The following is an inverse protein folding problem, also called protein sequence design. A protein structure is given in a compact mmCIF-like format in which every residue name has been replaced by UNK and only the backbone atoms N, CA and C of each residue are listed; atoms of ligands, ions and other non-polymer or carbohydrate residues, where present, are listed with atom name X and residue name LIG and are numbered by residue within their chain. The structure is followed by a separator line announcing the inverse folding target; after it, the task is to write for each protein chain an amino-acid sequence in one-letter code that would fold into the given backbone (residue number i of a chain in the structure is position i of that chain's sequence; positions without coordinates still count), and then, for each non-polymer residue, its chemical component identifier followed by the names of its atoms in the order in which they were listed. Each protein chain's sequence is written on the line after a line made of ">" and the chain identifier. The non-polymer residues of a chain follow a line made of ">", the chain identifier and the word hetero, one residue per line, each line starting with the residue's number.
data_IF_946605442022
#
_entry.id   IF_946605442022
#
_cell.length_a   1.000
_cell.length_b   1.000
_cell.length_c   1.000
_cell.angle_alpha   90.00
_cell.angle_beta   90.00
_cell.angle_gamma   90.00
#
_symmetry.space_group_name_H-M   'P 1'
#
loop_
_entity.id
_entity.type
_entity.pdbx_description
1 polymer ?
#
# COMPACT_ATOMS: atom_id res chain seq x y z
N UNK A 1 -3.90 39.01 -10.46
CA UNK A 1 -5.18 38.77 -10.93
C UNK A 1 -5.62 37.55 -9.14
N UNK A 2 -6.50 37.92 -8.76
CA UNK A 2 -6.65 37.16 -7.43
C UNK A 2 -7.60 36.04 -7.86
N UNK A 3 -6.82 34.51 -7.82
CA UNK A 3 -7.34 33.78 -8.16
C UNK A 3 -8.68 32.98 -7.28
N UNK A 4 -10.13 33.34 -8.00
CA UNK A 4 -11.14 33.12 -6.81
C UNK A 4 -11.32 31.82 -6.77
N UNK A 5 -11.01 31.60 -5.33
CA UNK A 5 -11.19 30.42 -4.63
C UNK A 5 -12.59 29.90 -5.07
N UNK A 6 -12.94 28.39 -5.69
CA UNK A 6 -13.88 27.69 -5.79
C UNK A 6 -14.75 27.89 -4.59
N UNK A 7 -16.20 27.95 -4.79
CA UNK A 7 -17.47 27.49 -3.97
C UNK A 7 -16.45 26.29 -2.33
N UNK A 8 -17.36 26.27 -1.43
CA UNK A 8 -16.97 25.68 -0.23
C UNK A 8 -17.71 24.21 -0.80
N UNK A 9 -18.94 24.30 -1.23
CA UNK A 9 -19.14 22.85 -1.61
C UNK A 9 -18.19 22.41 -3.03
N UNK A 10 -17.90 22.83 -4.06
CA UNK A 10 -17.32 22.26 -4.75
C UNK A 10 -15.95 21.67 -4.63
N UNK A 11 -14.85 22.55 -3.48
CA UNK A 11 -14.26 22.17 -3.04
C UNK A 11 -14.10 20.85 -2.04
N UNK A 12 -15.33 20.76 -1.51
CA UNK A 12 -15.94 19.48 -0.50
C UNK A 12 -16.15 18.17 -1.26
N UNK A 13 -16.83 18.55 -2.39
CA UNK A 13 -17.09 17.78 -3.73
C UNK A 13 -16.12 17.07 -4.39
N UNK A 14 -15.21 17.97 -4.53
CA UNK A 14 -13.15 17.64 -5.22
C UNK A 14 -12.96 16.53 -4.01
N UNK A 15 -12.45 16.87 -2.61
CA UNK A 15 -11.96 16.10 -2.14
C UNK A 15 -12.65 14.35 -1.79
N UNK A 16 -14.25 14.64 -2.04
CA UNK A 16 -14.71 13.67 -2.07
C UNK A 16 -14.90 13.00 -3.01
N UNK A 17 -14.30 13.40 -4.11
CA UNK A 17 -14.07 12.86 -5.44
C UNK A 17 -12.73 11.81 -5.31
N UNK A 18 -11.71 12.64 -4.60
CA UNK A 18 -10.32 11.87 -4.24
C UNK A 18 -10.52 10.91 -3.61
N UNK A 19 -11.29 11.01 -2.38
CA UNK A 19 -11.18 10.25 -1.57
C UNK A 19 -11.72 8.63 -2.50
N UNK A 20 -12.61 8.93 -2.85
CA UNK A 20 -13.39 7.71 -3.61
C UNK A 20 -12.30 7.09 -4.56
N UNK A 21 -11.58 7.58 -5.22
CA UNK A 21 -10.93 7.87 -6.24
C UNK A 21 -9.81 7.09 -5.41
N UNK A 22 -9.04 7.36 -4.48
CA UNK A 22 -8.12 6.63 -3.17
C UNK A 22 -8.68 5.15 -3.11
N UNK A 23 -9.80 4.99 -2.29
CA UNK A 23 -11.20 4.06 -2.00
C UNK A 23 -10.24 2.65 -3.39
N UNK A 24 -11.13 3.49 -4.48
CA UNK A 24 -10.93 2.81 -6.10
C UNK A 24 -9.54 2.16 -6.37
N UNK A 25 -8.73 2.98 -5.96
CA UNK A 25 -7.51 2.73 -6.59
C UNK A 25 -7.02 1.49 -5.47
N UNK A 26 -7.22 1.41 -4.17
CA UNK A 26 -6.27 0.95 -3.31
C UNK A 26 -7.54 -0.81 -3.37
N UNK A 27 -8.56 -0.74 -3.39
CA UNK A 27 -9.72 -1.79 -3.57
C UNK A 27 -8.79 -2.47 -4.56
N UNK A 28 -8.86 -1.27 -5.83
CA UNK A 28 -8.58 -2.31 -6.73
C UNK A 28 -6.95 -3.26 -6.82
N UNK A 29 -6.44 -2.13 -6.05
CA UNK A 29 -5.08 -2.72 -5.89
C UNK A 29 -4.83 -4.44 -5.25
N UNK A 30 -5.69 -4.12 -4.10
CA UNK A 30 -5.70 -5.44 -3.30
C UNK A 30 -6.61 -6.35 -3.81
N UNK A 31 -7.94 -6.09 -4.50
CA UNK A 31 -8.81 -6.93 -5.04
C UNK A 31 -8.54 -8.41 -5.58
N UNK A 32 -7.70 -8.91 -6.20
CA UNK A 32 -6.88 -10.20 -6.71
C UNK A 32 -6.35 -11.04 -5.33
N UNK A 33 -6.24 -10.16 -4.54
CA UNK A 33 -5.81 -11.10 -3.11
C UNK A 33 -6.86 -11.70 -2.28
N UNK A 34 -8.18 -10.79 -2.57
CA UNK A 34 -9.12 -11.37 -2.63
C UNK A 34 -9.88 -12.25 -3.03
N UNK A 35 -9.26 -12.40 -3.87
CA UNK A 35 -10.54 -13.05 -5.05
C UNK A 35 -9.46 -13.89 -6.19
N UNK A 36 -8.35 -14.40 -5.19
CA UNK A 36 -7.16 -15.26 -6.04
C UNK A 36 -7.68 -16.81 -6.75
N UNK A 37 -8.19 -17.34 -5.50
CA UNK A 37 -8.81 -19.26 -6.20
C UNK A 37 -9.72 -19.07 -7.35
N UNK A 38 -10.74 -18.35 -6.97
CA UNK A 38 -11.54 -17.77 -8.06
C UNK A 38 -11.28 -17.05 -9.49
N UNK A 39 -10.24 -16.61 -9.64
CA UNK A 39 -9.76 -15.94 -10.79
C UNK A 39 -8.88 -17.28 -11.09
N UNK A 40 -7.97 -17.66 -10.47
CA UNK A 40 -7.07 -18.65 -10.67
C UNK A 40 -8.26 -19.76 -11.67
N UNK A 41 -9.32 -20.41 -10.99
CA UNK A 41 -10.42 -21.49 -11.69
C UNK A 41 -10.78 -21.15 -12.87
N UNK A 42 -11.09 -20.05 -13.25
CA UNK A 42 -12.05 -19.30 -14.52
C UNK A 42 -11.08 -18.77 -15.15
N UNK A 43 -9.51 -18.66 -14.68
CA UNK A 43 -8.64 -17.99 -15.97
C UNK A 43 -8.06 -19.27 -16.21
N UNK A 44 -8.40 -20.31 -15.52
CA UNK A 44 -7.68 -21.93 -15.54
C UNK A 44 -5.87 -21.54 -15.86
N UNK A 45 -5.24 -21.15 -14.83
CA UNK A 45 -4.09 -20.52 -14.43
C UNK A 45 -3.46 -21.24 -13.04
N UNK A 46 -2.50 -21.20 -12.56
CA UNK A 46 -2.14 -21.61 -11.27
C UNK A 46 -2.15 -20.38 -10.56
N UNK A 47 -2.60 -20.58 -8.83
CA UNK A 47 -2.04 -19.73 -7.98
C UNK A 47 -1.29 -18.87 -7.96
N UNK A 48 -0.03 -19.01 -8.33
CA UNK A 48 1.49 -18.41 -8.63
C UNK A 48 0.83 -17.48 -9.70
N UNK A 49 0.55 -18.11 -10.78
CA UNK A 49 0.02 -16.87 -11.88
C UNK A 49 -0.62 -15.82 -11.20
N UNK A 50 -1.98 -15.93 -10.70
CA UNK A 50 -2.89 -15.01 -10.25
C UNK A 50 -1.51 -13.89 -9.22
N UNK A 51 -1.15 -14.41 -8.54
CA UNK A 51 0.25 -14.01 -7.67
C UNK A 51 1.00 -13.21 -8.20
N UNK A 52 1.33 -13.56 -9.61
CA UNK A 52 2.06 -12.87 -10.41
C UNK A 52 1.43 -11.10 -10.99
N UNK A 53 0.13 -11.15 -10.71
CA UNK A 53 -0.92 -10.08 -11.12
C UNK A 53 -0.34 -8.91 -9.87
N UNK A 54 -0.09 -9.53 -8.40
CA UNK A 54 0.35 -8.77 -8.04
C UNK A 54 1.72 -8.21 -7.92
N UNK A 55 2.70 -9.34 -8.15
CA UNK A 55 4.25 -9.00 -8.30
C UNK A 55 4.16 -7.77 -9.15
N UNK A 56 3.58 -8.11 -10.53
CA UNK A 56 3.50 -7.36 -11.58
C UNK A 56 2.72 -5.37 -11.27
N UNK A 57 1.96 -5.55 -10.44
CA UNK A 57 1.22 -4.44 -10.33
C UNK A 57 2.57 -3.79 -9.00
N UNK A 58 2.92 -4.09 -8.12
CA UNK A 58 4.01 -3.43 -6.79
C UNK A 58 5.21 -3.21 -8.15
N UNK A 59 5.90 -4.02 -8.91
CA UNK A 59 7.09 -3.63 -9.77
C UNK A 59 6.71 -2.40 -10.15
N UNK A 60 5.41 -2.52 -11.37
CA UNK A 60 5.05 -0.96 -11.89
C UNK A 60 5.03 -0.03 -11.35
N UNK A 61 4.30 -0.19 -10.50
CA UNK A 61 4.53 1.19 -9.11
C UNK A 61 5.96 1.65 -8.68
N UNK A 62 7.04 0.25 -8.18
CA UNK A 62 7.77 0.86 -8.15
C UNK A 62 9.01 1.56 -8.81
N UNK A 63 8.49 1.54 -9.95
CA UNK A 63 9.74 1.54 -11.29
C UNK A 63 8.95 2.54 -11.75
N UNK A 64 7.87 2.57 -11.99
CA UNK A 64 7.18 4.07 -12.54
C UNK A 64 7.13 5.20 -11.79
N UNK A 65 6.85 5.29 -10.91
CA UNK A 65 6.73 6.32 -9.89
C UNK A 65 7.73 7.44 -10.36
N UNK A 66 8.79 7.72 -10.46
CA UNK A 66 9.76 8.47 -9.99
C UNK A 66 9.78 8.90 -11.50
N UNK A 67 9.81 8.28 -12.66
CA UNK A 67 10.16 8.65 -14.18
C UNK A 67 8.90 9.44 -14.38
N UNK A 68 7.53 8.89 -13.94
CA UNK A 68 6.28 9.43 -14.53
C UNK A 68 6.35 10.84 -13.85
N UNK A 69 6.47 10.73 -12.35
CA UNK A 69 6.30 11.68 -11.59
C UNK A 69 6.93 12.89 -12.74
N UNK A 70 8.20 12.59 -12.86
CA UNK A 70 9.50 13.82 -13.59
C UNK A 70 8.42 14.05 -14.75
N UNK A 71 8.27 13.07 -15.83
CA UNK A 71 7.97 13.16 -17.62
C UNK A 71 6.20 14.29 -17.02
N UNK A 72 5.71 14.05 -16.02
CA UNK A 72 3.98 14.79 -15.97
C UNK A 72 4.12 15.88 -15.09
N UNK A 73 5.52 16.40 -14.59
CA UNK A 73 5.93 17.67 -13.70
C UNK A 73 4.87 19.16 -14.84
N UNK A 74 4.65 19.02 -16.05
CA UNK A 74 4.35 20.34 -16.46
C UNK A 74 2.93 20.33 -17.06
N UNK A 75 2.25 18.94 -16.98
CA UNK A 75 0.77 18.47 -17.01
C UNK A 75 0.26 19.16 -16.01
N UNK A 76 -0.94 19.88 -16.09
CA UNK A 76 -2.20 20.68 -15.62
C UNK A 76 -2.77 20.01 -15.18
N UNK A 77 -3.12 20.24 -13.14
CA UNK A 77 -3.38 19.07 -12.70
C UNK A 77 -4.19 18.27 -12.74
N UNK A 78 -5.94 19.28 -13.02
CA UNK A 78 -7.02 18.91 -13.92
C UNK A 78 -6.27 17.38 -15.03
N UNK A 79 -6.20 18.19 -16.06
CA UNK A 79 -6.03 16.79 -16.91
C UNK A 79 -5.07 15.56 -16.51
N UNK A 80 -4.05 15.73 -15.90
CA UNK A 80 -3.64 14.70 -15.18
C UNK A 80 -4.09 13.86 -14.27
N UNK A 81 -5.04 14.68 -13.43
CA UNK A 81 -5.80 13.26 -12.36
C UNK A 81 -6.90 12.89 -13.24
N UNK A 82 -7.52 13.81 -14.04
CA UNK A 82 -8.73 13.23 -15.43
C UNK A 82 -7.78 12.34 -16.20
N UNK A 83 -6.49 12.24 -16.66
CA UNK A 83 -6.56 11.09 -17.50
C UNK A 83 -5.96 9.46 -16.64
N UNK A 84 -5.24 9.88 -15.20
CA UNK A 84 -5.33 8.65 -14.58
C UNK A 84 -6.69 8.11 -14.07
N UNK A 85 -7.72 8.71 -13.77
CA UNK A 85 -8.84 8.28 -13.47
C UNK A 85 -9.72 7.60 -15.03
N UNK A 86 -9.21 8.23 -15.74
CA UNK A 86 -9.57 7.42 -16.67
C UNK A 86 -9.02 6.29 -17.04
N UNK A 87 -7.76 6.03 -16.69
CA UNK A 87 -7.21 4.94 -17.39
C UNK A 87 -7.30 3.63 -16.16
N UNK A 88 -7.66 4.29 -14.77
CA UNK A 88 -8.44 3.57 -13.73
C UNK A 88 -9.48 2.60 -14.13
N UNK A 89 -10.57 3.54 -14.86
CA UNK A 89 -12.06 3.20 -15.06
C UNK A 89 -11.43 2.58 -16.38
N UNK A 90 -11.20 2.68 -17.71
CA UNK A 90 -10.87 1.63 -18.80
C UNK A 90 -9.90 0.47 -18.10
N UNK A 91 -9.27 0.42 -17.50
CA UNK A 91 -8.10 -0.82 -16.91
C UNK A 91 -9.05 -1.62 -16.03
N UNK A 92 -10.18 -1.03 -15.29
CA UNK A 92 -11.39 -2.08 -14.74
C UNK A 92 -12.49 -2.52 -15.30
N UNK A 93 -12.64 -1.72 -16.83
CA UNK A 93 -13.78 -2.31 -17.46
C UNK A 93 -12.83 -3.48 -18.25
N UNK A 94 -12.00 -3.52 -18.65
CA UNK A 94 -11.12 -4.32 -18.94
C UNK A 94 -10.85 -5.35 -18.45
N UNK A 95 -10.59 -5.46 -17.00
CA UNK A 95 -10.66 -6.37 -16.49
C UNK A 95 -11.96 -7.30 -16.03
N UNK A 96 -13.09 -6.58 -16.42
CA UNK A 96 -14.77 -7.06 -16.17
C UNK A 96 -14.73 -7.92 -17.58
N UNK A 97 -14.09 -7.57 -18.26
CA UNK A 97 -14.45 -8.14 -20.02
C UNK A 97 -14.82 -9.82 -20.08
N UNK A 98 -15.67 -10.27 -20.24
CA UNK A 98 -16.07 -11.70 -20.07
C UNK A 98 -14.83 -12.78 -21.03
N UNK A 99 -14.36 -12.38 -21.89
CA UNK A 99 -13.33 -12.54 -22.75
C UNK A 99 -11.57 -12.20 -21.85
N UNK A 100 -11.38 -11.45 -21.01
CA UNK A 100 -10.52 -11.30 -20.56
C UNK A 100 -9.35 -12.44 -20.62
N UNK A 101 -8.11 -12.39 -21.17
CA UNK A 101 -6.80 -12.93 -21.41
C UNK A 101 -6.32 -12.75 -20.09
N UNK A 102 -5.52 -13.78 -19.36
CA UNK A 102 -4.35 -13.30 -18.38
C UNK A 102 -3.49 -12.07 -18.89
N UNK A 103 -2.88 -12.90 -19.97
CA UNK A 103 -2.13 -11.37 -20.23
C UNK A 103 -2.72 -9.64 -20.55
N UNK A 104 -3.84 -9.75 -20.93
CA UNK A 104 -4.56 -8.49 -21.05
C UNK A 104 -4.72 -8.19 -20.01
N UNK A 105 -5.66 -8.80 -19.30
CA UNK A 105 -5.52 -8.47 -17.21
C UNK A 105 -4.49 -8.37 -17.00
N UNK A 106 -3.39 -8.74 -16.90
CA UNK A 106 -1.76 -8.21 -16.47
C UNK A 106 -1.55 -7.19 -16.99
N UNK A 107 -1.59 -6.97 -18.38
CA UNK A 107 -1.54 -5.35 -19.46
C UNK A 107 -2.09 -3.91 -17.94
N UNK A 108 -3.47 -4.73 -17.47
CA UNK A 108 -4.90 -3.76 -17.26
C UNK A 108 -4.01 -3.40 -15.99
N UNK A 109 -3.46 -5.08 -15.24
CA UNK A 109 -2.91 -4.37 -14.09
C UNK A 109 -2.22 -3.02 -14.06
N UNK A 110 -0.85 -3.47 -14.34
CA UNK A 110 0.22 -2.82 -15.49
C UNK A 110 -0.11 -1.24 -15.12
N UNK A 111 -1.45 -1.09 -16.27
CA UNK A 111 -1.74 0.08 -16.68
C UNK A 111 -2.35 1.18 -15.45
N UNK A 112 -2.86 0.22 -14.71
CA UNK A 112 -3.69 1.00 -13.04
C UNK A 112 -2.48 1.52 -11.90
N UNK A 113 -1.09 0.44 -12.54
CA UNK A 113 -0.63 0.32 -11.68
C UNK A 113 0.56 1.72 -11.24
N UNK A 114 0.70 2.19 -12.76
CA UNK A 114 1.14 3.38 -13.22
C UNK A 114 0.85 4.61 -13.06
N UNK A 115 -0.23 4.52 -13.09
CA UNK A 115 -1.52 5.16 -12.48
C UNK A 115 -1.66 5.76 -11.57
N UNK A 116 -1.94 4.86 -10.32
CA UNK A 116 -1.85 4.79 -9.10
C UNK A 116 -0.28 5.65 -8.66
N UNK A 117 0.50 5.03 -8.89
CA UNK A 117 1.55 5.64 -8.94
C UNK A 117 2.10 7.39 -8.79
N UNK A 118 1.39 7.49 -9.58
CA UNK A 118 1.56 9.33 -10.15
C UNK A 118 0.38 9.49 -9.35
N UNK A 119 -1.09 9.11 -9.10
CA UNK A 119 -2.40 9.98 -8.04
C UNK A 119 -1.89 9.82 -6.85
N UNK A 120 -0.90 9.21 -6.39
CA UNK A 120 -0.43 8.79 -4.93
C UNK A 120 0.17 10.69 -4.93
N UNK A 121 1.29 10.31 -6.00
CA UNK A 121 2.64 11.88 -6.04
C UNK A 121 1.31 12.76 -5.93
N UNK A 122 -0.04 13.10 -6.81
CA UNK A 122 -0.54 14.04 -7.16
C UNK A 122 -1.65 15.05 -6.35
N UNK A 123 -2.24 13.56 -5.61
CA UNK A 123 -3.28 13.83 -4.69
C UNK A 123 -3.46 14.44 -3.57
N UNK A 124 -2.43 14.71 -3.23
CA UNK A 124 -2.12 15.87 -1.51
C UNK A 124 -1.84 16.94 -2.07
N UNK A 125 -0.85 17.43 -2.94
CA UNK A 125 -0.64 18.61 -3.32
C UNK A 125 -1.99 19.31 -3.83
N UNK A 126 -2.61 18.50 -4.73
CA UNK A 126 -3.91 19.35 -5.38
C UNK A 126 -5.15 19.30 -4.10
N UNK A 127 -4.99 18.36 -3.34
CA UNK A 127 -6.25 18.65 -2.56
C UNK A 127 -6.27 19.91 -1.42
N UNK A 128 -4.76 19.31 -0.95
CA UNK A 128 -4.57 21.00 -0.40
C UNK A 128 -4.07 22.53 -1.07
N UNK A 129 -3.51 22.14 -1.94
CA UNK A 129 -3.88 23.36 -2.97
C UNK A 129 -5.84 24.30 -3.10
N UNK A 130 -6.45 23.72 -2.44
CA UNK A 130 -8.08 24.05 -2.68
C UNK A 130 -8.16 24.78 -1.38
N UNK A 131 -7.30 24.65 -0.11
CA UNK A 131 -7.82 25.18 1.17
C UNK A 131 -6.48 25.77 1.85
N UNK A 132 -7.13 26.83 2.82
CA UNK A 132 -6.18 27.21 3.21
C UNK A 132 -4.78 26.76 4.60
N UNK A 133 -3.74 27.14 4.58
CA UNK A 133 -2.88 26.08 5.21
C UNK A 133 -3.41 25.67 6.67
N UNK A 134 -4.07 26.41 7.65
CA UNK A 134 -4.46 25.33 8.54
C UNK A 134 -5.06 24.27 8.87
N UNK A 135 -5.48 24.20 7.06
CA UNK A 135 -6.66 23.11 7.21
C UNK A 135 -5.79 22.04 5.89
N UNK A 136 -4.72 21.89 6.21
CA UNK A 136 -4.19 21.22 4.96
C UNK A 136 -4.23 19.78 5.76
N UNK A 137 -3.64 19.80 6.76
CA UNK A 137 -3.45 18.12 7.81
C UNK A 137 -4.88 17.22 8.07
N UNK A 138 -6.15 18.21 8.33
CA UNK A 138 -7.92 17.30 7.95
C UNK A 138 -7.43 17.02 6.55
N UNK A 139 -6.85 17.52 5.13
CA UNK A 139 -7.83 17.37 4.28
C UNK A 139 -7.07 16.49 3.89
N UNK A 140 -5.71 15.90 4.25
CA UNK A 140 -5.00 14.50 4.17
C UNK A 140 -5.34 13.76 4.90
N UNK A 141 -5.46 14.02 6.49
CA UNK A 141 -6.32 13.03 6.82
C UNK A 141 -7.67 12.69 6.46
N UNK A 142 -8.47 13.07 5.81
CA UNK A 142 -9.98 12.60 5.03
C UNK A 142 -9.22 12.05 3.78
N UNK A 143 -8.44 12.35 3.01
CA UNK A 143 -7.98 11.38 1.85
C UNK A 143 -7.22 9.99 2.54
N UNK A 144 -6.74 10.44 3.59
CA UNK A 144 -6.16 8.47 3.68
C UNK A 144 -7.19 7.74 4.60
N UNK A 145 -8.61 8.72 4.91
CA UNK A 145 -9.51 7.81 5.10
C UNK A 145 -10.21 7.32 4.33
N UNK A 146 -10.10 7.78 3.04
CA UNK A 146 -10.41 6.98 1.66
C UNK A 146 -9.89 5.90 0.93
N UNK A 147 -8.62 6.12 1.35
CA UNK A 147 -7.27 5.24 0.75
C UNK A 147 -7.84 3.95 1.76
N UNK A 148 -7.51 4.05 3.10
CA UNK A 148 -7.96 2.88 4.12
C UNK A 148 -9.08 2.54 4.42
N UNK A 149 -10.06 2.80 3.49
CA UNK A 149 -11.60 2.35 3.76
C UNK A 149 -11.40 0.83 2.53
N UNK A 150 -10.58 1.44 1.75
CA UNK A 150 -10.78 -0.13 0.37
C UNK A 150 -10.12 -1.43 1.39
N UNK A 151 -9.09 -1.31 2.12
CA UNK A 151 -8.77 -2.12 3.12
C UNK A 151 -10.07 -3.38 4.42
N UNK A 152 -10.43 -2.31 4.73
CA UNK A 152 -11.67 -2.25 5.30
C UNK A 152 -12.80 -2.66 5.24
N UNK A 153 -13.31 -2.23 3.85
CA UNK A 153 -14.81 -2.13 3.41
C UNK A 153 -14.31 -2.75 1.71
N UNK A 154 -12.95 -2.29 0.98
CA UNK A 154 -13.68 -2.38 -0.39
C UNK A 154 -12.81 -3.64 -0.85
N UNK A 155 -11.87 -4.30 -0.49
CA UNK A 155 -11.47 -5.40 -0.27
C UNK A 155 -12.50 -6.68 0.00
N UNK A 156 -12.94 -6.63 0.86
CA UNK A 156 -13.82 -7.81 1.41
C UNK A 156 -15.06 -7.57 1.10
N UNK A 157 -15.85 -6.78 1.11
CA UNK A 157 -17.29 -6.61 -0.21
C UNK A 157 -16.69 -6.95 -1.33
N UNK A 158 -15.82 -6.66 -1.99
CA UNK A 158 -15.12 -6.89 -3.61
C UNK A 158 -15.19 -8.43 -3.12
N UNK A 159 -14.46 -9.02 -2.05
CA UNK A 159 -14.13 -10.57 -2.44
C UNK A 159 -15.85 -10.89 -2.14
N UNK A 160 -16.61 -10.78 -1.26
CA UNK A 160 -18.04 -11.41 -0.87
C UNK A 160 -18.79 -10.96 -2.21
N UNK A 161 -18.75 -10.13 -3.19
CA UNK A 161 -19.48 -10.31 -4.13
C UNK A 161 -18.70 -10.86 -5.05
N UNK A 162 -17.99 -10.85 -5.35
CA UNK A 162 -17.45 -11.78 -6.06
C UNK A 162 -17.23 -13.31 -6.22
N UNK A 163 -17.57 -13.93 -4.93
CA UNK A 163 -17.96 -15.40 -4.47
C UNK A 163 -19.50 -15.78 -4.94
N UNK A 164 -20.01 -13.98 -5.06
CA UNK A 164 -21.48 -14.19 -5.37
C UNK A 164 -21.81 -14.36 -6.77
N UNK A 165 -21.25 -13.63 -7.39
CA UNK A 165 -21.77 -12.95 -8.98
C UNK A 165 -20.31 -13.32 -9.51
N UNK A 166 -19.42 -13.71 -9.19
CA UNK A 166 -18.09 -13.82 -10.12
C UNK A 166 -17.48 -13.05 -10.18
N UNK A 167 -15.54 -13.12 -10.22
CA UNK A 167 -14.91 -12.12 -9.63
C UNK A 167 -14.67 -11.13 -10.57
N UNK A 168 -15.47 -11.18 -12.06
CA UNK A 168 -15.21 -10.12 -13.02
C UNK A 168 -15.88 -8.54 -12.25
N UNK A 169 -17.38 -9.09 -11.61
CA UNK A 169 -18.25 -8.10 -10.97
C UNK A 169 -17.39 -6.64 -10.25
N UNK A 170 -16.89 -7.15 -9.34
CA UNK A 170 -16.47 -6.22 -8.48
C UNK A 170 -15.35 -5.19 -9.47
N UNK A 171 -14.84 -5.42 -10.24
CA UNK A 171 -13.71 -4.71 -11.26
C UNK A 171 -14.80 -3.55 -11.78
N UNK A 172 -15.66 -4.49 -12.62
CA UNK A 172 -17.17 -3.64 -13.46
C UNK A 172 -17.25 -2.62 -11.72
N UNK A 173 -17.97 -2.64 -10.99
CA UNK A 173 -18.47 -1.59 -9.89
C UNK A 173 -17.14 -0.66 -9.90
N UNK A 174 -15.68 -0.95 -9.70
CA UNK A 174 -14.60 -0.14 -9.46
C UNK A 174 -14.27 0.88 -10.48
N UNK A 175 -14.75 0.24 -11.67
CA UNK A 175 -14.95 0.79 -13.14
C UNK A 175 -15.93 2.02 -12.68
N UNK A 176 -17.15 1.78 -12.59
CA UNK A 176 -18.54 2.73 -12.20
C UNK A 176 -18.15 3.67 -11.82
N UNK A 177 -17.14 3.68 -10.19
CA UNK A 177 -16.78 4.32 -9.48
C UNK A 177 -15.53 5.37 -9.69
N UNK A 178 -14.53 4.60 -10.84
CA UNK A 178 -13.65 5.24 -11.23
C UNK A 178 -14.07 6.42 -12.31
N UNK A 179 -15.42 6.18 -13.07
CA UNK A 179 -15.99 7.21 -14.18
C UNK A 179 -16.82 8.07 -13.05
N UNK A 180 -17.56 8.04 -11.95
CA UNK A 180 -18.15 9.20 -10.95
C UNK A 180 -16.96 9.65 -10.26
N UNK A 181 -15.85 9.21 -9.97
CA UNK A 181 -14.26 10.00 -10.03
C UNK A 181 -13.76 10.89 -11.12
N UNK A 182 -13.76 10.24 -12.11
CA UNK A 182 -13.49 10.95 -13.27
C UNK A 182 -14.56 12.13 -13.05
N UNK A 183 -15.69 12.01 -13.70
CA UNK A 183 -16.39 13.03 -14.19
C UNK A 183 -16.20 14.46 -13.22
N UNK A 184 -16.91 13.75 -11.74
CA UNK A 184 -16.12 15.04 -10.67
C UNK A 184 -15.19 15.72 -10.91
N UNK A 185 -13.97 15.02 -10.89
CA UNK A 185 -12.92 15.76 -11.05
C UNK A 185 -12.78 16.90 -12.34
N UNK A 186 -13.05 15.78 -13.04
CA UNK A 186 -13.28 16.31 -14.56
C UNK A 186 -13.63 18.04 -14.89
N UNK A 187 -14.76 17.63 -13.85
CA UNK A 187 -16.04 18.93 -13.72
C UNK A 187 -15.59 19.98 -12.74
N UNK A 188 -14.86 19.56 -11.75
CA UNK A 188 -15.18 20.70 -10.74
C UNK A 188 -13.53 20.92 -9.78
N UNK A 189 -12.75 20.12 -10.69
CA UNK A 189 -11.43 20.54 -9.97
C UNK A 189 -10.93 21.51 -11.05
N UNK A 190 -10.54 22.74 -10.63
CA UNK A 190 -10.18 24.36 -11.18
C UNK A 190 -9.12 23.38 -12.11
N UNK A 191 -8.52 23.83 -13.47
CA UNK A 191 -7.12 23.97 -14.09
C UNK A 191 -5.83 24.82 -13.52
N UNK A 192 -5.40 24.46 -12.38
CA UNK A 192 -4.14 24.82 -11.92
C UNK A 192 -2.54 24.38 -12.84
N UNK A 193 -1.46 25.46 -12.96
CA UNK A 193 -0.09 24.44 -12.88
C UNK A 193 0.43 24.13 -11.77
N UNK A 194 1.49 23.02 -12.02
CA UNK A 194 2.14 22.91 -10.82
C UNK A 194 2.61 24.02 -9.58
N UNK A 195 2.31 24.21 -8.67
CA UNK A 195 2.94 24.88 -8.01
C UNK A 195 4.61 24.30 -7.44
N UNK A 196 5.56 24.98 -8.06
CA UNK A 196 6.79 24.11 -7.58
C UNK A 196 6.78 24.19 -5.83
N UNK A 197 6.75 23.33 -5.22
CA UNK A 197 6.67 23.04 -3.58
C UNK A 197 8.11 23.09 -3.15
N UNK A 198 7.96 24.04 -2.03
CA UNK A 198 9.47 24.64 -1.20
C UNK A 198 9.71 22.82 -0.77
N UNK A 199 11.19 22.76 -1.21
CA UNK A 199 11.23 21.42 -0.77
C UNK A 199 12.13 21.39 0.70
N UNK A 200 11.34 20.52 1.40
CA UNK A 200 11.60 20.19 3.00
C UNK A 200 12.68 19.23 3.10
N UNK A 201 13.67 19.72 3.86
CA UNK A 201 14.87 18.59 4.37
C UNK A 201 14.31 18.02 5.75
N UNK A 202 14.52 16.73 6.12
CA UNK A 202 14.83 16.16 7.44
C UNK A 202 15.09 16.82 8.17
N UNK A 203 14.32 16.37 9.52
CA UNK A 203 14.92 17.46 10.95
C UNK A 203 16.17 17.22 11.32
N UNK A 204 16.49 16.06 10.95
CA UNK A 204 18.35 15.46 11.37
C UNK A 204 18.46 14.34 10.52
N UNK A 205 19.11 14.78 9.84
CA UNK A 205 19.15 13.82 8.66
C UNK A 205 20.50 12.77 8.61
N UNK A 206 20.09 11.48 8.41
CA UNK A 206 21.35 10.58 8.60
C UNK A 206 20.82 9.34 7.52
N UNK A 207 21.71 9.30 7.09
CA UNK A 207 21.95 8.25 5.92
C UNK A 207 21.72 6.99 6.33
N UNK A 208 22.31 6.77 7.05
CA UNK A 208 22.44 5.54 7.73
C UNK A 208 21.26 4.93 8.60
N UNK A 209 20.39 5.42 8.93
CA UNK A 209 19.13 5.94 9.67
C UNK A 209 18.13 5.46 8.23
N UNK A 210 18.36 6.35 7.72
CA UNK A 210 17.58 6.06 6.38
C UNK A 210 17.29 4.76 5.87
N UNK A 211 18.60 4.44 5.73
CA UNK A 211 18.89 2.79 5.01
C UNK A 211 18.33 1.45 5.76
N UNK A 212 18.38 1.96 6.87
CA UNK A 212 17.63 0.72 8.04
C UNK A 212 16.16 1.02 7.95
N UNK A 213 15.62 2.18 8.05
CA UNK A 213 13.93 2.43 7.41
C UNK A 213 13.87 1.77 6.10
N UNK A 214 14.07 2.07 5.25
CA UNK A 214 13.87 1.38 3.88
C UNK A 214 13.97 0.29 3.92
N UNK A 215 15.53 -0.57 4.61
CA UNK A 215 15.29 -2.13 4.49
C UNK A 215 14.37 -2.54 5.36
N UNK A 216 13.83 -1.83 6.51
CA UNK A 216 12.65 -2.53 7.22
C UNK A 216 11.46 -2.23 6.65
N UNK A 217 11.32 -1.58 5.77
CA UNK A 217 9.95 -1.38 5.01
C UNK A 217 10.10 -2.82 4.14
N UNK A 218 10.99 -2.69 3.21
CA UNK A 218 11.00 -3.54 2.48
C UNK A 218 11.06 -5.26 2.58
N UNK A 219 12.11 -5.12 3.94
CA UNK A 219 11.90 -7.01 4.60
C UNK A 219 10.20 -7.23 5.36
N UNK A 220 9.68 -6.65 5.82
CA UNK A 220 8.83 -6.15 6.86
C UNK A 220 7.46 -6.73 5.65
N UNK A 221 7.58 -5.71 4.09
CA UNK A 221 6.52 -5.83 3.76
C UNK A 221 6.72 -7.33 2.90
N UNK A 222 8.24 -7.30 2.31
CA UNK A 222 8.05 -8.97 1.55
C UNK A 222 7.37 -9.77 2.42
N UNK A 223 7.79 -10.09 3.67
CA UNK A 223 7.65 -10.91 4.80
C UNK A 223 6.07 -11.14 5.09
N UNK A 224 5.38 -10.16 5.20
CA UNK A 224 3.90 -10.09 5.17
C UNK A 224 3.47 -10.42 4.11
N UNK A 225 4.02 -9.95 2.93
CA UNK A 225 3.00 -10.58 0.95
C UNK A 225 3.39 -11.46 0.91
N UNK A 226 4.70 -11.94 1.34
CA UNK A 226 4.70 -13.92 1.11
C UNK A 226 3.79 -14.67 1.63
N UNK A 227 2.97 -14.38 2.70
CA UNK A 227 1.91 -15.08 3.09
C UNK A 227 0.71 -15.03 2.28
N UNK A 228 0.59 -13.07 2.81
CA UNK A 228 -0.94 -12.49 2.75
C UNK A 228 -1.38 -12.52 1.16
N UNK A 229 -0.31 -12.71 0.28
CA UNK A 229 -0.53 -12.90 -1.23
C UNK A 229 -1.98 -13.86 -1.18
N UNK A 230 -1.53 -14.88 -0.39
CA UNK A 230 -2.10 -16.08 -0.79
C UNK A 230 -3.07 -16.65 0.41
N UNK A 231 -3.65 -15.37 1.25
CA UNK A 231 -4.44 -15.98 1.89
C UNK A 231 -5.86 -16.24 2.22
N UNK A 232 -6.35 -15.78 0.85
CA UNK A 232 -7.90 -16.41 0.99
C UNK A 232 -7.70 -18.40 0.49
N UNK A 233 -6.77 -18.57 -0.50
CA UNK A 233 -6.28 -20.06 -0.05
C UNK A 233 -6.30 -20.65 1.01
N UNK A 234 -5.07 -20.00 2.07
CA UNK A 234 -4.86 -20.37 3.22
C UNK A 234 -6.08 -20.80 3.97
N UNK A 235 -7.23 -19.40 3.94
CA UNK A 235 -7.91 -19.68 4.92
C UNK A 235 -9.26 -20.53 4.54
N UNK A 236 -9.40 -21.45 3.03
CA UNK A 236 -9.58 -22.26 2.29
C UNK A 236 -9.33 -23.77 2.73
N UNK A 237 -7.97 -23.71 2.10
CA UNK A 237 -7.59 -24.79 2.72
C UNK A 237 -6.76 -25.80 3.81
N UNK A 238 -6.28 -24.54 4.47
CA UNK A 238 -5.65 -24.82 5.63
C UNK A 238 -6.31 -24.82 7.05
N UNK A 239 -7.33 -23.76 7.14
CA UNK A 239 -8.28 -23.22 8.03
C UNK A 239 -9.83 -23.91 8.09
N UNK A 240 -10.10 -24.23 6.46
CA UNK A 240 -11.30 -24.16 6.90
C UNK A 240 -12.43 -23.57 6.65
N UNK A 241 -12.10 -22.24 6.14
CA UNK A 241 -13.03 -21.35 5.98
C UNK A 241 -14.05 -21.63 4.82
N UNK A 242 -15.36 -21.52 5.22
CA UNK A 242 -16.40 -21.40 3.76
C UNK A 242 -16.03 -19.82 3.10
N UNK A 243 -16.90 -19.65 1.83
CA UNK A 243 -16.44 -18.85 1.11
C UNK A 243 -16.89 -17.55 1.50
N UNK A 244 -18.03 -17.45 2.38
CA UNK A 244 -18.95 -16.22 3.02
C UNK A 244 -17.82 -15.65 4.46
N UNK A 245 -17.60 -16.90 5.01
CA UNK A 245 -16.47 -16.64 6.44
C UNK A 245 -15.29 -15.64 5.84
N UNK A 246 -14.70 -16.25 4.50
CA UNK A 246 -13.46 -15.80 4.42
C UNK A 246 -13.65 -13.70 4.01
N UNK A 247 -14.64 -13.71 3.97
CA UNK A 247 -15.09 -12.28 3.62
C UNK A 247 -14.89 -11.29 4.74
N UNK A 248 -15.37 -12.29 6.00
CA UNK A 248 -15.82 -11.21 7.20
C UNK A 248 -14.43 -11.51 7.77
N UNK A 249 -13.53 -12.08 7.90
CA UNK A 249 -12.50 -12.39 8.23
C UNK A 249 -11.66 -11.32 7.81
N UNK A 250 -11.14 -10.93 6.16
CA UNK A 250 -10.67 -9.95 5.71
C UNK A 250 -11.28 -8.74 6.64
N UNK A 251 -12.51 -8.70 6.47
CA UNK A 251 -13.38 -7.46 7.33
C UNK A 251 -12.43 -6.81 8.40
N UNK A 252 -12.34 -8.35 9.27
CA UNK A 252 -11.53 -8.42 10.85
C UNK A 252 -10.44 -8.00 10.51
N UNK A 253 -9.92 -8.43 9.79
CA UNK A 253 -8.07 -8.19 9.56
C UNK A 253 -7.88 -6.84 8.80
N UNK A 254 -8.97 -6.21 8.12
CA UNK A 254 -9.13 -4.67 7.69
C UNK A 254 -9.29 -3.64 9.24
N UNK A 255 -10.39 -4.09 9.56
CA UNK A 255 -10.80 -3.40 11.15
C UNK A 255 -9.82 -3.20 12.09
N UNK A 256 -9.03 -4.14 11.91
CA UNK A 256 -7.78 -4.20 13.23
C UNK A 256 -6.89 -3.56 12.20
N UNK A 257 -6.78 -3.49 11.22
CA UNK A 257 -5.35 -2.24 10.65
C UNK A 257 -5.58 -1.00 10.89
N UNK A 258 -7.29 -0.79 10.76
CA UNK A 258 -7.82 0.80 10.92
C UNK A 258 -7.41 1.39 12.50
N UNK A 259 -7.85 0.09 13.53
CA UNK A 259 -7.59 0.12 14.64
C UNK A 259 -6.02 0.55 14.89
N UNK A 260 -5.39 -0.32 14.59
CA UNK A 260 -3.72 -0.17 14.50
C UNK A 260 -3.28 1.41 14.40
N UNK A 261 -3.41 1.51 12.63
CA UNK A 261 -3.35 2.84 12.97
C UNK A 261 -3.67 4.62 13.61
N UNK A 262 -4.69 4.25 13.93
CA UNK A 262 -5.23 4.77 15.11
C UNK A 262 -4.91 5.01 16.66
N UNK A 263 -4.48 3.53 16.93
CA UNK A 263 -3.57 4.03 18.46
C UNK A 263 -2.40 3.93 18.19
N UNK A 264 -1.74 3.90 16.81
CA UNK A 264 -0.14 3.92 16.57
C UNK A 264 -0.03 5.40 16.37
N UNK A 265 -1.07 6.38 16.12
CA UNK A 265 -1.19 8.07 15.29
C UNK A 265 -0.18 8.53 16.56
N UNK A 266 -0.84 8.93 17.62
CA UNK A 266 -0.99 9.53 18.47
C UNK A 266 0.44 9.14 19.35
N UNK A 267 1.17 7.95 19.20
CA UNK A 267 2.12 7.39 19.93
C UNK A 267 3.71 7.96 18.70
N UNK A 268 3.20 7.79 17.54
CA UNK A 268 4.06 8.26 16.86
C UNK A 268 5.46 9.28 17.24
N UNK A 269 5.00 10.31 18.05
CA UNK A 269 6.32 11.67 18.33
C UNK A 269 6.05 11.35 19.74
N UNK A 270 5.67 10.10 20.54
CA UNK A 270 5.77 10.15 22.25
C UNK A 270 7.10 8.99 22.00
N UNK A 271 6.87 8.04 20.97
CA UNK A 271 7.68 6.85 21.29
C UNK A 271 8.16 6.11 20.04
N UNK A 272 8.80 6.42 19.17
CA UNK A 272 9.40 6.38 17.80
C UNK A 272 9.69 4.98 17.44
N UNK A 273 10.50 4.50 18.60
CA UNK A 273 10.91 3.05 18.28
C UNK A 273 9.76 2.14 18.89
N UNK A 274 9.44 2.27 19.62
CA UNK A 274 7.88 1.34 20.07
C UNK A 274 7.26 0.87 18.66
N UNK A 275 6.98 2.62 18.36
CA UNK A 275 5.69 2.26 16.87
C UNK A 275 6.44 2.14 15.60
N UNK A 276 7.91 1.75 15.44
CA UNK A 276 8.65 0.52 14.33
C UNK A 276 8.76 -0.77 14.90
N UNK A 277 9.15 -0.42 16.49
CA UNK A 277 9.30 -2.56 16.08
C UNK A 277 7.90 -2.87 16.92
N UNK A 278 7.59 -2.49 17.67
CA UNK A 278 6.09 -2.94 17.61
C UNK A 278 5.27 -4.07 16.83
N UNK A 279 5.19 -3.22 15.83
CA UNK A 279 4.31 -3.70 14.63
C UNK A 279 5.34 -4.78 13.65
N UNK A 280 6.02 -4.52 13.88
CA UNK A 280 7.47 -5.76 12.58
C UNK A 280 7.28 -6.76 14.06
N UNK A 281 7.40 -6.59 15.39
CA UNK A 281 7.15 -8.26 16.11
C UNK A 281 5.86 -8.71 16.03
N UNK A 282 4.53 -7.83 16.20
CA UNK A 282 3.83 -8.18 15.67
C UNK A 282 3.51 -9.25 14.40
N UNK A 283 3.79 -8.55 13.52
CA UNK A 283 3.97 -8.97 12.11
C UNK A 283 4.51 -10.42 12.10
N UNK A 284 5.80 -10.87 12.63
CA UNK A 284 6.44 -11.62 12.79
C UNK A 284 5.34 -13.07 14.14
N UNK A 285 5.76 -12.35 14.92
CA UNK A 285 4.24 -13.32 15.95
C UNK A 285 2.57 -13.98 15.14
N UNK A 286 2.24 -13.05 14.01
CA UNK A 286 1.36 -13.30 13.36
C UNK A 286 1.65 -14.31 12.01
N UNK A 287 2.55 -14.26 11.63
CA UNK A 287 2.99 -14.85 10.23
C UNK A 287 3.52 -16.69 11.07
N UNK A 288 4.40 -16.35 12.31
CA UNK A 288 4.69 -17.73 12.66
C UNK A 288 3.75 -18.43 13.26
N UNK A 289 2.90 -17.62 14.19
CA UNK A 289 2.01 -18.39 14.64
C UNK A 289 0.69 -19.39 13.56
N UNK A 290 0.52 -18.25 12.47
CA UNK A 290 -0.27 -18.58 11.33
C UNK A 290 0.33 -20.09 10.99
N UNK A 291 1.37 -20.27 10.44
CA UNK A 291 2.33 -21.53 10.19
C UNK A 291 1.87 -22.45 11.15
N UNK A 292 2.26 -22.12 12.46
CA UNK A 292 2.09 -23.37 13.56
C UNK A 292 0.67 -23.55 13.75
N UNK A 293 0.06 -22.43 13.89
CA UNK A 293 -1.37 -22.63 14.47
C UNK A 293 -3.06 -22.53 13.56
N UNK A 294 -2.53 -22.44 12.32
CA UNK A 294 -3.50 -21.77 10.97
C UNK A 294 -4.54 -22.87 10.81
N UNK A 295 -4.77 -24.13 11.31
CA UNK A 295 -5.65 -25.53 11.03
C UNK A 295 -6.89 -24.89 12.40
N UNK A 296 -6.67 -24.26 13.38
CA UNK A 296 -7.41 -23.37 14.06
C UNK A 296 -8.04 -22.03 13.84
N UNK A 297 -9.33 -22.05 13.24
CA UNK A 297 -10.26 -20.69 12.93
C UNK A 297 -9.50 -19.73 14.18
N UNK A 298 -10.18 -20.19 15.16
CA UNK A 298 -10.26 -18.76 16.11
C UNK A 298 -8.83 -18.25 16.49
N UNK A 299 -7.95 -19.21 16.16
CA UNK A 299 -6.28 -18.71 16.14
C UNK A 299 -5.96 -18.01 15.15
N UNK A 300 -6.15 -18.28 13.63
CA UNK A 300 -6.31 -17.65 12.56
C UNK A 300 -6.87 -16.46 12.77
N UNK A 301 -8.10 -15.94 13.20
CA UNK A 301 -8.46 -15.05 13.00
C UNK A 301 -7.63 -13.92 13.90
N UNK A 302 -7.81 -14.57 14.73
CA UNK A 302 -6.69 -13.65 16.03
C UNK A 302 -5.67 -12.97 15.42
N UNK A 303 -4.80 -13.77 14.65
CA UNK A 303 -3.72 -13.97 14.13
C UNK A 303 -3.41 -12.71 13.09
N UNK A 304 -4.79 -13.18 11.85
CA UNK A 304 -5.21 -12.10 11.40
C UNK A 304 -4.87 -10.93 11.28
N UNK A 305 -6.23 -10.54 12.59
CA UNK A 305 -6.36 -9.02 13.40
C UNK A 305 -4.76 -8.50 14.02
N UNK A 306 -4.09 -9.53 13.87
CA UNK A 306 -2.94 -9.13 14.86
C UNK A 306 -1.75 -8.57 13.37
N UNK A 307 -1.86 -9.24 12.51
CA UNK A 307 -1.11 -9.02 11.08
C UNK A 307 -1.53 -7.72 10.58
N UNK A 308 -3.28 -7.38 10.65
CA UNK A 308 -3.46 -6.47 9.99
C UNK A 308 -3.30 -4.98 11.22
N UNK A 309 -3.34 -4.96 12.22
CA UNK A 309 -3.05 -3.79 13.25
C UNK A 309 -1.39 -3.91 12.83
N UNK A 310 -0.69 -4.69 12.13
CA UNK A 310 0.42 -4.80 12.84
C UNK A 310 1.22 -3.57 10.96
N UNK A 311 0.72 -4.18 10.40
CA UNK A 311 1.17 -3.91 8.44
C UNK A 311 0.91 -2.29 8.69
N UNK A 312 -0.37 -1.93 8.73
CA UNK A 312 -0.74 -0.47 8.18
C UNK A 312 0.19 0.23 9.44
N UNK A 313 -0.24 0.15 10.17
CA UNK A 313 1.15 1.23 11.65
C UNK A 313 2.61 1.20 10.85
N UNK A 314 3.14 -0.11 10.62
CA UNK A 314 4.73 0.09 10.23
C UNK A 314 4.78 1.18 8.92
N UNK A 315 3.86 0.93 7.88
CA UNK A 315 3.93 2.31 6.65
C UNK A 315 4.03 3.45 7.42
N UNK A 316 3.06 3.54 8.14
CA UNK A 316 2.44 4.77 8.89
C UNK A 316 4.47 5.65 9.63
N UNK A 317 4.65 4.63 10.70
CA UNK A 317 5.51 4.79 11.13
C UNK A 317 7.18 4.91 10.58
N UNK A 318 6.94 4.07 9.32
CA UNK A 318 8.70 4.66 8.42
C UNK A 318 8.32 5.56 7.67
N UNK A 319 6.81 5.68 7.37
CA UNK A 319 7.00 7.37 6.71
C UNK A 319 6.87 8.80 7.85
N UNK A 320 6.94 8.44 8.80
CA UNK A 320 7.24 9.62 9.86
C UNK A 320 8.93 9.46 10.29
N UNK A 321 9.47 8.44 10.53
CA UNK A 321 10.92 8.04 10.36
C UNK A 321 11.37 8.68 9.18
N UNK A 322 11.13 8.15 8.02
CA UNK A 322 11.56 9.38 6.82
C UNK A 322 11.78 10.55 6.88
N UNK A 323 10.70 10.95 7.09
CA UNK A 323 10.30 12.45 7.24
C UNK A 323 11.34 13.40 8.16
N UNK A 324 11.91 12.53 9.15
CA UNK A 324 12.81 12.45 10.40
C UNK A 324 14.48 12.85 9.78
N UNK A 325 14.75 11.58 9.23
CA UNK A 325 15.85 11.27 9.06
C UNK A 325 16.79 10.87 7.34
N UNK A 326 15.36 11.98 6.83
CA UNK A 326 15.91 12.22 5.29
C UNK A 326 17.00 12.39 5.07
N UNK A 327 18.33 12.22 4.09
CA UNK A 327 19.77 12.67 3.32
C UNK A 327 19.66 13.71 2.64
N UNK A 328 18.24 14.28 1.85
CA UNK A 328 18.03 14.83 1.10
C UNK A 328 16.65 15.58 1.20
N UNK A 329 16.44 15.91 0.20
CA UNK A 329 14.74 16.35 -0.46
C UNK A 329 13.62 15.62 0.49
N UNK A 330 13.05 15.81 1.32
CA UNK A 330 11.49 14.54 2.06
C UNK A 330 11.12 14.09 1.19
N UNK A 331 10.43 14.55 -0.02
CA UNK A 331 9.86 14.19 -1.33
C UNK A 331 10.13 12.92 -1.56
N UNK A 332 11.99 13.23 -2.27
CA UNK A 332 12.15 12.26 -2.58
C UNK A 332 12.35 10.93 -1.43
N UNK A 333 12.63 11.39 -0.12
CA UNK A 333 12.85 10.17 0.34
C UNK A 333 11.48 9.29 1.01
N UNK A 334 10.69 9.94 0.74
CA UNK A 334 9.22 9.47 0.96
C UNK A 334 8.86 8.33 -0.24
N UNK A 335 9.45 8.88 -1.58
CA UNK A 335 8.94 8.08 -2.63
C UNK A 335 9.89 6.90 -2.29
N UNK A 336 11.30 6.99 -2.37
CA UNK A 336 11.84 6.01 -1.81
C UNK A 336 11.50 4.81 -0.54
N UNK A 337 10.39 5.63 0.41
CA UNK A 337 9.88 4.63 0.82
C UNK A 337 8.65 3.83 0.41
N UNK A 338 8.44 4.62 -0.20
CA UNK A 338 6.84 4.22 -1.26
C UNK A 338 7.87 3.14 -2.33
N UNK A 339 8.67 3.46 -2.61
CA UNK A 339 9.00 2.22 -3.65
C UNK A 339 9.74 0.96 -2.66
N UNK A 340 10.05 1.12 -2.26
CA UNK A 340 10.22 -0.20 -0.94
C UNK A 340 9.30 -0.62 -0.27
N UNK A 341 8.38 -0.04 -0.53
CA UNK A 341 6.92 -0.67 0.20
C UNK A 341 6.20 -1.56 -1.01
N UNK A 342 6.20 -0.55 -2.06
CA UNK A 342 5.82 -1.87 -3.14
C UNK A 342 6.72 -2.35 -4.17
N UNK A 343 7.89 -2.66 -4.05
CA UNK A 343 9.74 -3.73 -3.85
C UNK A 343 9.10 -4.94 -3.10
N UNK A 344 9.01 -4.44 -1.51
CA UNK A 344 8.33 -5.80 -0.35
C UNK A 344 7.09 -5.92 -1.10
N UNK A 345 6.12 -5.63 -1.93
CA UNK A 345 4.62 -6.33 -2.28
C UNK A 345 5.20 -7.39 -3.07
N UNK A 346 5.48 -6.54 -4.20
CA UNK A 346 5.88 -7.40 -5.25
C UNK A 346 7.11 -8.52 -5.20
N UNK A 347 7.94 -8.28 -4.66
CA UNK A 347 9.11 -9.60 -4.06
C UNK A 347 8.23 -10.50 -3.17
N UNK A 348 7.60 -10.13 -2.13
CA UNK A 348 7.08 -10.92 -1.26
C UNK A 348 5.70 -11.88 -2.00
N UNK A 349 4.92 -11.49 -3.24
CA UNK A 349 4.20 -12.11 -3.53
C UNK A 349 4.73 -13.06 -4.94
N UNK A 350 5.79 -12.77 -5.19
CA UNK A 350 6.64 -13.61 -6.21
C UNK A 350 7.34 -14.87 -5.27
N UNK A 351 8.44 -14.22 -4.20
CA UNK A 351 8.67 -15.26 -3.14
C UNK A 351 7.50 -16.29 -3.03
N UNK A 352 6.40 -15.95 -2.64
CA UNK A 352 5.26 -16.99 -1.74
C UNK A 352 4.80 -17.93 -3.33
N UNK A 353 4.40 -17.14 -4.13
CA UNK A 353 4.33 -17.95 -5.22
C UNK A 353 5.50 -18.98 -5.56
N UNK A 354 6.62 -18.98 -5.55
CA UNK A 354 7.97 -19.86 -5.77
C UNK A 354 7.68 -21.04 -4.60
N UNK A 355 7.46 -20.46 -3.54
CA UNK A 355 7.35 -21.37 -2.46
C UNK A 355 5.94 -22.17 -2.37
N UNK A 356 5.10 -21.77 -2.67
CA UNK A 356 3.57 -23.14 -3.02
C UNK A 356 4.03 -24.51 -3.23
N UNK A 357 4.56 -24.31 -4.31
CA UNK A 357 5.00 -26.10 -4.86
C UNK A 357 6.09 -26.74 -3.73
N UNK A 358 6.84 -25.78 -3.26
CA UNK A 358 8.08 -26.55 -2.92
C UNK A 358 7.80 -26.66 -1.27
N UNK A 359 6.91 -25.73 -0.27
CA UNK A 359 6.81 -25.87 0.83
C UNK A 359 4.99 -25.96 1.47
N UNK A 360 4.47 -25.76 0.66
CA UNK A 360 3.09 -25.34 0.70
C UNK A 360 2.47 -23.97 1.12
N UNK A 361 0.97 -23.58 1.24
CA UNK A 361 0.92 -22.67 1.72
C UNK A 361 0.77 -22.46 2.93
N UNK A 362 1.14 -23.03 3.91
CA UNK A 362 1.83 -22.64 5.29
C UNK A 362 3.19 -21.88 4.84
N UNK A 363 4.54 -22.88 4.00
CA UNK A 363 5.54 -22.46 4.20
C UNK A 363 5.84 -21.14 3.78
N UNK A 364 4.77 -20.60 3.18
CA UNK A 364 4.92 -19.04 2.70
C UNK A 364 4.66 -17.70 4.08
N UNK A 365 4.04 -18.55 4.86
CA UNK A 365 3.68 -18.16 6.46
C UNK A 365 5.03 -18.10 6.72
N UNK A 366 6.21 -19.15 6.98
CA UNK A 366 6.76 -19.52 7.38
C UNK A 366 8.59 -18.48 7.53
N UNK A 367 8.28 -18.16 5.85
CA UNK A 367 9.40 -17.63 5.27
C UNK A 367 9.11 -16.56 5.28
N UNK A 368 7.35 -16.25 5.58
CA UNK A 368 7.66 -14.35 5.55
C UNK A 368 7.34 -14.13 7.35
N UNK A 369 7.63 -15.43 8.20
CA UNK A 369 7.47 -14.82 9.83
C UNK A 369 9.53 -14.69 9.70
N UNK A 370 9.99 -15.29 9.13
CA UNK A 370 12.17 -15.38 9.10
C UNK A 370 12.13 -14.04 8.81
N UNK A 371 11.69 -13.66 7.69
CA UNK A 371 12.18 -12.23 6.91
C UNK A 371 11.58 -10.95 7.74
N UNK A 372 10.26 -11.08 8.23
CA UNK A 372 9.84 -10.31 9.32
C UNK A 372 10.67 -10.03 10.98
N UNK A 373 11.49 -11.36 10.96
CA UNK A 373 11.99 -11.98 12.67
C UNK A 373 13.33 -10.90 11.72
N UNK A 374 14.30 -11.25 11.03
CA UNK A 374 15.30 -10.33 10.57
C UNK A 374 15.53 -9.12 10.51
N UNK A 375 14.16 -8.21 10.07
CA UNK A 375 13.80 -6.87 10.00
C UNK A 375 14.02 -6.75 12.06
N UNK A 376 13.40 -7.50 12.88
CA UNK A 376 13.10 -6.86 13.67
C UNK A 376 14.39 -7.29 14.74
N UNK A 377 15.40 -8.43 14.17
CA UNK A 377 16.71 -8.53 15.13
C UNK A 377 17.53 -6.64 14.48
N UNK A 378 17.02 -6.43 13.34
CA UNK A 378 17.53 -5.09 12.66
C UNK A 378 17.38 -3.87 13.45
N UNK A 379 16.46 -3.45 13.60
CA UNK A 379 15.48 -2.68 14.51
C UNK A 379 16.00 -3.24 15.86
N UNK A 380 16.48 -3.66 16.20
CA UNK A 380 16.82 -4.11 17.72
C UNK A 380 18.49 -3.96 18.00
N UNK A 381 19.38 -3.72 16.92
CA UNK A 381 20.91 -3.72 17.17
C UNK A 381 21.02 -2.51 17.40
N UNK A 382 22.08 -2.53 18.93
CA UNK A 382 22.33 -1.24 19.64
C UNK A 382 23.19 -0.37 18.50
N UNK A 383 22.77 0.82 18.72
CA UNK A 383 23.95 2.11 17.97
C UNK A 383 24.82 2.23 18.29
N UNK A 384 25.07 1.34 19.76
CA UNK A 384 26.52 1.74 20.03
C UNK A 384 27.56 0.82 19.89
N UNK A 385 27.63 -0.16 18.93
CA UNK A 385 28.83 -1.23 18.48
C UNK A 385 29.62 -0.34 17.34
N UNK A 386 28.58 0.72 16.20
CA UNK A 386 29.19 1.61 15.23
C UNK A 386 29.94 2.77 15.63
N UNK A 387 29.43 3.31 16.42
CA UNK A 387 30.04 4.28 16.77
C UNK A 387 31.30 4.73 17.62
N UNK A 388 31.86 3.29 17.87
CA UNK A 388 33.25 2.92 18.51
C UNK A 388 34.12 3.04 17.11
N UNK A 389 34.02 2.74 15.72
CA UNK A 389 34.78 2.60 15.26
C UNK A 389 35.11 4.19 14.08
N UNK A 390 34.32 5.09 14.32
CA UNK A 390 34.92 6.13 13.69
C UNK A 390 35.43 7.35 14.78
N UNK A 391 35.72 6.62 16.18
CA UNK A 391 36.21 7.80 17.08
C UNK A 391 37.87 7.70 16.71
N UNK A 392 38.22 6.28 16.66
CA UNK A 392 39.31 5.75 16.53
C UNK A 392 40.53 6.21 15.16
N UNK A 393 40.07 7.03 14.48
CA UNK A 393 40.48 7.77 12.97
C UNK A 393 41.46 9.12 13.72
N UNK A 394 42.71 8.85 13.67
CA UNK A 394 43.82 9.73 13.81
C UNK A 394 43.77 10.78 13.14
N UNK A 395 43.62 12.35 12.97
CA UNK A 395 43.79 13.48 12.81
C UNK A 395 44.86 12.78 11.94
N UNK A 396 44.54 13.82 10.91
CA UNK A 396 45.85 13.78 9.80
C UNK A 396 46.43 15.28 10.04
N UNK A 397 47.79 15.00 11.14
CA UNK A 397 48.57 16.02 11.22
C UNK A 397 48.54 17.02 10.68
N UNK A 398 48.52 18.19 10.72
CA UNK A 398 48.64 19.64 9.90
C UNK A 398 50.00 19.64 10.15
N UNK A 399 51.01 19.75 9.00
CA UNK A 399 52.42 20.17 8.99
C UNK A 399 52.49 21.05 8.15
#
# INVERSE_FOLDING_TARGET
>A
MGSVRPAPWRRAAVVAALMLAAFTFNTTENLPVGLLSLMADDLRVSLTAVGALVTGYGLAVAVGSLPLAHVTRSVPRRHLMSGLLAVLAVASWISALAAVSYGLLLAARVATALAQALFWAVMGPVAVGLFAPERRGRIIGLLSVGGSLATVAGVPAGAWLGGHSGWRVPFAVLGALAVVSLAAVAVLLPTSRPQESHSAYGAAPDRRRFAVVLTTTALSVTGAFTGFTYIVAFLDEVSGFGQDAVSAVLMAFGAAALAGVTVAGPLLDRFPRATLTLPVAGQTVALIGLYAGGSSQVLTVVLLMLLGASVAPLFMATQSQVLHVAPGRTETALAANSAAFNVGVAVGALLGGALLPLAGIRGTFLVGGLLTAVALVMLSWPESVVSRATVDAPEPGIR
#
